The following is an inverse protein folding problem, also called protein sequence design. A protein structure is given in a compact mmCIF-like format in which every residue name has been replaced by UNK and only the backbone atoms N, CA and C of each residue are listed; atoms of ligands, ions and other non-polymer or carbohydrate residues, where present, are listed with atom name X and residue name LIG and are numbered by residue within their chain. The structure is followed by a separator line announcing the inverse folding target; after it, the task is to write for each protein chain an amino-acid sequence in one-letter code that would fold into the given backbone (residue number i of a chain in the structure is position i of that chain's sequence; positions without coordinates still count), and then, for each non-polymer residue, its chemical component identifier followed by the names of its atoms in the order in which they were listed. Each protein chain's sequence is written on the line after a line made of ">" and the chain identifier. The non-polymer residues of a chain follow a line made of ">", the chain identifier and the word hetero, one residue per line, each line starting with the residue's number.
data_IF_505897451974
#
_entry.id   IF_505897451974
#
_cell.length_a   1.000
_cell.length_b   1.000
_cell.length_c   1.000
_cell.angle_alpha   90.00
_cell.angle_beta   90.00
_cell.angle_gamma   90.00
#
_symmetry.space_group_name_H-M   'P 1'
#
loop_
_entity.id
_entity.type
_entity.pdbx_description
1 polymer ?
#
# COMPACT_ATOMS: atom_id res chain seq x y z
N UNK A 1 15.82 15.56 -8.10
CA UNK A 1 14.18 15.62 -8.03
C UNK A 1 13.85 14.96 -7.03
N UNK A 2 13.07 15.36 -6.46
CA UNK A 2 11.78 14.18 -5.28
C UNK A 2 10.83 13.70 -5.43
N UNK A 3 10.89 13.26 -5.60
CA UNK A 3 9.06 12.01 -5.46
C UNK A 3 8.49 11.85 -4.42
N UNK A 4 7.20 11.95 -4.45
CA UNK A 4 6.82 11.49 -3.31
C UNK A 4 5.64 10.30 -3.47
N UNK A 5 5.46 9.51 -3.24
CA UNK A 5 4.78 8.03 -3.17
C UNK A 5 4.01 8.50 -1.88
N UNK A 6 2.61 7.63 -1.69
CA UNK A 6 1.96 7.69 -0.50
C UNK A 6 0.89 6.24 -0.53
N UNK A 7 0.45 5.71 0.35
CA UNK A 7 0.03 4.52 0.87
C UNK A 7 -1.65 4.79 1.91
N UNK A 8 -3.01 5.23 1.48
CA UNK A 8 -3.80 5.29 2.38
C UNK A 8 -4.68 4.43 2.37
N UNK A 9 -4.89 3.64 3.66
CA UNK A 9 -6.30 2.87 3.80
C UNK A 9 -7.59 3.59 3.73
N UNK A 10 -8.24 3.63 2.75
CA UNK A 10 -9.27 4.63 2.54
C UNK A 10 -10.40 4.41 4.01
N UNK A 11 -10.30 3.13 4.34
CA UNK A 11 -11.52 2.84 5.10
C UNK A 11 -12.67 2.58 4.74
N UNK A 12 -12.82 1.35 3.98
CA UNK A 12 -14.47 1.09 3.39
C UNK A 12 -15.06 2.44 2.59
N UNK A 13 -13.94 2.80 1.70
CA UNK A 13 -14.52 3.70 0.52
C UNK A 13 -15.43 3.38 -0.41
N UNK A 14 -16.38 4.03 -0.16
CA UNK A 14 -17.86 3.32 -1.09
C UNK A 14 -18.99 4.31 -0.79
N UNK A 15 -20.61 4.09 -1.40
CA UNK A 15 -21.29 4.98 -0.98
C UNK A 15 -22.12 4.16 -0.12
N UNK A 16 -23.19 5.35 0.44
CA UNK A 16 -23.94 4.38 1.93
C UNK A 16 -25.27 4.32 0.89
N UNK A 17 -26.35 3.72 2.06
CA UNK A 17 -27.42 3.33 1.48
C UNK A 17 -28.30 4.55 0.53
N UNK A 18 -27.94 5.29 1.18
CA UNK A 18 -28.81 6.00 0.81
C UNK A 18 -27.90 7.27 0.12
N UNK A 19 -26.86 6.93 -1.25
CA UNK A 19 -26.21 6.98 -2.15
C UNK A 19 -25.55 8.40 -1.50
N UNK A 20 -25.17 8.77 -0.17
CA UNK A 20 -24.25 9.76 -0.08
C UNK A 20 -22.60 8.87 -0.02
N UNK A 21 -21.82 9.75 -0.30
CA UNK A 21 -20.61 9.00 -0.26
C UNK A 21 -20.08 9.39 1.23
N UNK A 22 -19.61 8.20 1.94
CA UNK A 22 -18.95 7.53 3.34
C UNK A 22 -17.60 8.46 3.73
N UNK A 23 -17.02 9.74 2.94
CA UNK A 23 -15.99 10.33 3.26
C UNK A 23 -15.89 11.21 2.70
N UNK A 24 -15.18 12.61 3.44
CA UNK A 24 -15.38 13.69 2.97
C UNK A 24 -14.34 13.96 2.34
N UNK A 25 -14.62 13.44 0.73
CA UNK A 25 -13.82 13.69 -0.34
C UNK A 25 -12.87 15.08 -0.86
N UNK A 26 -13.41 16.20 -0.07
CA UNK A 26 -13.09 17.79 -0.18
C UNK A 26 -11.45 17.77 0.93
N UNK A 27 -11.95 17.32 1.81
CA UNK A 27 -10.53 17.09 2.96
C UNK A 27 -9.79 16.12 2.51
N UNK A 28 -9.95 15.14 1.61
CA UNK A 28 -8.81 13.91 1.35
C UNK A 28 -8.51 14.53 0.00
N UNK A 29 -8.59 15.41 -0.75
CA UNK A 29 -8.28 15.86 -1.85
C UNK A 29 -7.35 17.14 -1.32
N UNK A 30 -7.61 17.53 -0.63
CA UNK A 30 -6.75 19.04 -0.02
C UNK A 30 -5.73 18.03 0.61
N UNK A 31 -5.33 16.97 1.43
CA UNK A 31 -4.60 16.76 1.93
C UNK A 31 -3.49 16.14 0.44
N UNK A 32 -4.54 15.50 -0.65
CA UNK A 32 -3.44 14.71 -1.46
C UNK A 32 -2.56 16.44 -1.95
N UNK A 33 -3.34 17.33 -2.55
CA UNK A 33 -2.59 18.71 -2.79
C UNK A 33 -1.65 19.17 -2.24
N UNK A 34 -1.87 19.40 -0.58
CA UNK A 34 -0.90 20.10 0.47
C UNK A 34 0.20 19.32 0.88
N UNK A 35 0.33 17.90 0.58
CA UNK A 35 1.46 16.98 0.35
C UNK A 35 2.01 16.61 -0.35
N UNK A 36 1.40 17.39 -2.05
CA UNK A 36 2.23 17.57 -3.29
C UNK A 36 2.58 15.89 -3.08
N UNK A 37 1.77 14.76 -3.49
CA UNK A 37 1.81 13.29 -3.78
C UNK A 37 2.04 13.33 -5.35
N UNK A 38 2.84 12.80 -5.45
CA UNK A 38 2.90 12.32 -6.88
C UNK A 38 2.16 10.98 -7.18
N UNK A 39 2.27 9.70 -6.51
CA UNK A 39 2.17 8.15 -6.52
C UNK A 39 0.75 7.90 -5.24
N UNK A 40 -0.16 8.01 -4.94
CA UNK A 40 -0.89 7.01 -4.06
C UNK A 40 -1.72 5.93 -4.34
N UNK A 41 -1.11 5.05 -3.22
CA UNK A 41 -1.77 3.58 -3.23
C UNK A 41 -3.01 3.69 -2.56
N UNK A 42 -4.03 3.05 -2.72
CA UNK A 42 -5.10 3.24 -2.33
C UNK A 42 -5.57 1.70 -1.80
N UNK A 43 -5.99 1.56 -0.24
CA UNK A 43 -6.65 0.57 -0.13
C UNK A 43 -7.93 0.59 0.12
N UNK A 44 -8.93 -0.87 0.79
CA UNK A 44 -10.22 -0.72 1.25
C UNK A 44 -11.19 0.70 0.17
N UNK A 45 -11.07 0.56 -1.26
CA UNK A 45 -11.85 0.81 -2.19
C UNK A 45 -12.54 0.25 -2.63
N UNK A 46 -14.25 0.21 -1.91
CA UNK A 46 -15.11 -0.46 -2.59
C UNK A 46 -15.65 -0.21 -3.60
N UNK A 47 -15.78 0.99 -4.33
CA UNK A 47 -16.34 1.32 -5.23
C UNK A 47 -15.71 2.34 -6.29
N UNK A 48 -15.45 1.80 -7.72
CA UNK A 48 -15.37 2.38 -8.41
C UNK A 48 -15.19 3.77 -8.67
N UNK A 49 -16.83 4.15 -8.50
CA UNK A 49 -17.36 5.41 -8.78
C UNK A 49 -17.03 6.53 -7.59
N UNK A 50 -16.98 5.84 -6.28
CA UNK A 50 -16.42 6.80 -4.87
C UNK A 50 -15.23 7.25 -5.54
N UNK A 51 -14.20 6.53 -6.61
CA UNK A 51 -12.82 7.23 -6.57
C UNK A 51 -13.14 7.46 -7.77
N UNK A 52 -14.03 7.97 -8.80
CA UNK A 52 -14.11 8.74 -10.04
C UNK A 52 -14.58 10.13 -9.36
N UNK A 53 -15.24 9.91 -8.09
CA UNK A 53 -15.11 11.35 -7.70
C UNK A 53 -14.31 11.78 -7.32
N UNK A 54 -13.43 11.12 -6.10
CA UNK A 54 -12.36 11.81 -5.50
C UNK A 54 -11.06 12.65 -7.20
N UNK A 55 -11.53 11.73 -8.05
CA UNK A 55 -10.78 12.19 -9.08
C UNK A 55 -11.21 13.81 -9.98
N UNK A 56 -12.30 12.94 -9.63
CA UNK A 56 -13.29 14.88 -10.23
C UNK A 56 -12.52 16.07 -9.33
N UNK A 57 -12.64 16.01 -8.12
CA UNK A 57 -12.67 16.46 -7.24
C UNK A 57 -11.16 17.13 -7.07
N UNK A 58 -9.86 16.51 -7.21
CA UNK A 58 -8.68 16.89 -7.83
C UNK A 58 -8.40 17.43 -9.20
N UNK A 59 -9.40 17.30 -9.80
CA UNK A 59 -8.95 17.87 -11.37
C UNK A 59 -8.43 16.95 -12.20
N UNK A 60 -9.76 16.05 -13.25
CA UNK A 60 -9.18 14.64 -14.35
C UNK A 60 -7.95 15.47 -15.32
N UNK A 61 -8.07 16.56 -15.27
CA UNK A 61 -6.85 17.26 -16.21
C UNK A 61 -5.65 17.31 -15.71
N UNK A 62 -5.16 17.22 -14.41
CA UNK A 62 -3.89 16.79 -13.45
C UNK A 62 -3.96 15.42 -13.02
N UNK A 63 -4.84 14.54 -12.36
CA UNK A 63 -5.35 13.37 -12.03
C UNK A 63 -5.49 12.20 -12.66
N UNK A 64 -4.96 11.24 -12.31
CA UNK A 64 -5.68 9.96 -13.06
C UNK A 64 -5.90 8.86 -12.06
N UNK A 65 -6.43 7.89 -12.66
CA UNK A 65 -6.16 6.89 -11.10
C UNK A 65 -7.12 5.45 -12.04
N UNK A 66 -6.55 4.23 -11.64
CA UNK A 66 -6.92 2.86 -12.01
C UNK A 66 -7.45 2.07 -10.94
N UNK A 67 -8.45 1.52 -10.13
CA UNK A 67 -8.89 0.60 -9.53
C UNK A 67 -9.11 -0.97 -10.00
N UNK A 68 -9.46 -1.76 -9.77
CA UNK A 68 -9.37 -3.04 -9.61
C UNK A 68 -9.93 -4.03 -8.27
N UNK A 69 -10.68 -4.47 -7.85
CA UNK A 69 -11.26 -5.31 -7.12
C UNK A 69 -10.26 -7.05 -7.13
N UNK A 70 -9.41 -7.60 -6.54
CA UNK A 70 -9.51 -8.58 -6.52
C UNK A 70 -10.06 -9.47 -6.17
N UNK A 71 -10.39 -10.72 -7.45
CA UNK A 71 -10.96 -11.82 -7.73
C UNK A 71 -10.99 -11.90 -6.17
N UNK A 72 -12.08 -11.98 -5.20
CA UNK A 72 -12.47 -12.65 -3.91
C UNK A 72 -13.27 -14.06 -3.66
N UNK A 73 -12.23 -14.77 -3.47
CA UNK A 73 -12.69 -16.34 -3.17
C UNK A 73 -13.57 -15.98 -2.43
N UNK A 74 -14.59 -14.87 -2.17
CA UNK A 74 -15.75 -14.69 -1.14
C UNK A 74 -16.79 -14.00 -1.01
N UNK A 75 -17.75 -14.42 -1.29
CA UNK A 75 -19.15 -13.50 -1.42
C UNK A 75 -19.13 -11.64 -0.83
N UNK A 76 -18.30 -11.65 -0.12
CA UNK A 76 -17.72 -10.67 0.96
C UNK A 76 -17.89 -9.38 -0.16
N UNK A 77 -18.36 -8.19 -0.22
CA UNK A 77 -18.06 -7.11 -1.13
C UNK A 77 -16.88 -6.30 -1.26
N UNK A 78 -16.37 -6.64 -2.72
CA UNK A 78 -15.08 -6.73 -3.15
C UNK A 78 -14.47 -5.17 -2.47
N UNK A 79 -13.28 -5.91 -1.85
CA UNK A 79 -12.52 -4.68 -1.26
C UNK A 79 -11.69 -4.20 -2.30
N UNK A 80 -11.41 -3.17 -3.04
CA UNK A 80 -10.75 -2.76 -3.94
C UNK A 80 -9.17 -2.55 -3.74
N UNK A 81 -8.39 -1.94 -4.63
CA UNK A 81 -7.01 -1.49 -4.36
C UNK A 81 -8.21 -0.38 -6.02
N UNK A 82 -7.04 0.84 -5.49
CA UNK A 82 -6.61 1.78 -6.30
C UNK A 82 -5.25 2.62 -6.49
N UNK A 83 -4.57 3.13 -7.79
CA UNK A 83 -3.63 3.86 -7.94
C UNK A 83 -4.40 5.21 -8.47
N UNK A 84 -3.95 6.08 -7.74
CA UNK A 84 -4.15 7.53 -8.44
C UNK A 84 -2.43 8.33 -8.79
N UNK A 85 -2.38 8.89 -9.32
CA UNK A 85 -1.53 9.77 -10.02
C UNK A 85 -1.52 11.33 -10.52
N UNK A 86 -0.43 12.08 -10.33
CA UNK A 86 -0.07 13.13 -11.35
C UNK A 86 0.51 12.52 -12.57
N UNK A 87 -0.26 12.56 -13.72
CA UNK A 87 -0.28 12.87 -15.12
C UNK A 87 0.84 13.77 -15.73
N UNK A 88 1.00 14.83 -14.76
CA UNK A 88 1.76 15.60 -15.43
C UNK A 88 3.29 15.17 -15.25
N UNK A 89 3.29 14.38 -13.89
CA UNK A 89 4.76 13.91 -13.47
C UNK A 89 4.91 12.80 -13.77
N UNK A 90 4.05 11.75 -13.44
CA UNK A 90 4.06 10.46 -13.87
C UNK A 90 2.96 9.57 -15.08
N UNK A 91 3.82 8.31 -15.48
CA UNK A 91 2.92 7.73 -16.53
C UNK A 91 3.16 6.59 -16.13
N UNK A 92 1.92 5.62 -16.80
CA UNK A 92 2.57 4.03 -16.56
C UNK A 92 3.15 3.48 -17.64
N UNK A 93 4.25 2.97 -17.28
CA UNK A 93 5.57 2.71 -17.69
C UNK A 93 5.13 1.76 -18.94
N UNK A 94 5.69 1.61 -19.93
CA UNK A 94 5.99 0.61 -21.47
C UNK A 94 6.59 -0.29 -21.02
N UNK A 95 6.07 -1.44 -21.89
CA UNK A 95 6.79 -3.12 -21.92
C UNK A 95 7.18 -2.92 -23.46
N UNK A 96 8.42 -3.45 -24.00
CA UNK A 96 9.26 -3.27 -25.21
C UNK A 96 8.67 -4.76 -25.44
N UNK A 97 8.36 -5.15 -26.50
CA UNK A 97 7.82 -6.22 -27.20
C UNK A 97 9.15 -6.59 -27.81
N UNK A 98 8.89 -7.93 -28.04
CA UNK A 98 10.13 -8.66 -28.88
C UNK A 98 9.96 -8.59 -30.48
N UNK A 99 8.97 -7.49 -30.82
CA UNK A 99 8.95 -7.15 -32.29
C UNK A 99 9.64 -5.72 -32.12
N UNK A 100 9.68 -4.78 -31.08
CA UNK A 100 10.25 -3.79 -30.80
C UNK A 100 9.09 -2.91 -30.51
N UNK A 101 7.86 -3.24 -30.40
CA UNK A 101 6.65 -2.26 -30.68
C UNK A 101 6.63 -1.80 -28.71
N UNK A 102 6.05 -0.82 -28.87
CA UNK A 102 5.72 -0.90 -27.33
C UNK A 102 4.30 -0.81 -26.52
N UNK A 103 3.80 -1.17 -25.74
CA UNK A 103 2.44 -1.56 -25.03
C UNK A 103 2.32 -0.63 -23.53
N UNK A 104 1.30 0.31 -22.88
CA UNK A 104 1.63 0.25 -21.85
C UNK A 104 1.27 -0.49 -21.00
N UNK A 105 2.01 -0.38 -20.08
CA UNK A 105 1.50 -1.68 -18.62
C UNK A 105 0.80 -1.35 -18.25
N UNK A 106 -0.59 -1.88 -18.31
CA UNK A 106 -1.68 -2.47 -17.28
C UNK A 106 -1.71 -3.15 -16.17
N UNK A 107 -1.84 -1.83 -15.08
CA UNK A 107 -1.89 -2.28 -13.47
C UNK A 107 -2.87 -3.52 -13.42
N UNK A 108 -2.89 -4.46 -12.48
CA UNK A 108 -3.36 -5.50 -12.61
C UNK A 108 -3.13 -6.70 -10.79
N UNK A 109 -4.08 -7.36 -10.39
CA UNK A 109 -4.19 -8.36 -9.22
C UNK A 109 -3.55 -8.93 -9.55
N UNK A 110 -1.95 -9.12 -9.01
CA UNK A 110 -0.85 -9.99 -9.11
C UNK A 110 -0.81 -11.24 -8.25
N UNK A 111 -0.96 -11.92 -9.37
CA UNK A 111 -1.22 -13.74 -8.48
C UNK A 111 -0.45 -14.68 -9.18
N UNK A 112 1.04 -14.13 -9.61
CA UNK A 112 1.37 -14.90 -10.41
C UNK A 112 3.52 -15.19 -9.29
N UNK A 113 3.10 -15.77 -8.12
CA UNK A 113 4.39 -16.25 -6.78
C UNK A 113 3.74 -17.78 -6.88
N UNK A 114 4.97 -17.86 -6.31
CA UNK A 114 5.49 -19.51 -5.72
C UNK A 114 4.96 -19.63 -4.62
N UNK A 115 4.18 -20.35 -4.12
CA UNK A 115 3.81 -20.74 -2.45
C UNK A 115 4.60 -21.89 -2.12
N UNK A 116 5.61 -22.14 -1.30
CA UNK A 116 6.06 -23.36 -1.15
C UNK A 116 4.58 -24.42 -0.04
N UNK A 117 4.31 -25.25 -0.40
CA UNK A 117 3.27 -25.64 -0.23
C UNK A 117 3.63 -26.90 1.26
N UNK A 118 5.05 -27.49 0.60
CA UNK A 118 6.10 -27.96 1.97
C UNK A 118 5.61 -27.48 3.55
N UNK A 119 6.19 -26.14 3.26
CA UNK A 119 6.18 -25.31 4.74
C UNK A 119 5.25 -24.88 4.75
N UNK A 120 3.99 -25.26 4.21
CA UNK A 120 2.75 -24.70 4.86
C UNK A 120 2.10 -23.75 4.45
N UNK A 121 2.91 -22.84 3.36
CA UNK A 121 3.00 -21.75 2.53
C UNK A 121 1.55 -21.67 1.85
N UNK A 122 0.38 -20.56 1.87
CA UNK A 122 -1.13 -20.91 1.28
C UNK A 122 -0.58 -19.67 0.08
N UNK A 123 -2.01 -19.35 -0.55
CA UNK A 123 -2.09 -18.67 -1.22
C UNK A 123 -2.18 -17.12 -0.90
N UNK A 124 -1.90 -15.93 -1.18
CA UNK A 124 -2.46 -14.58 0.09
C UNK A 124 -4.16 -14.73 -0.24
N UNK A 125 -4.58 -14.08 0.93
CA UNK A 125 -6.32 -13.96 0.94
C UNK A 125 -6.84 -12.81 0.43
N UNK A 126 -6.04 -11.72 0.13
CA UNK A 126 -5.76 -10.65 -0.78
C UNK A 126 -4.68 -10.60 -1.69
N UNK A 127 -4.42 -11.12 -3.14
CA UNK A 127 -3.50 -11.15 -4.09
C UNK A 127 -3.79 -9.36 -4.02
N UNK A 128 -1.81 -8.77 -4.17
CA UNK A 128 -2.00 -7.51 -4.79
C UNK A 128 -1.93 -6.80 -5.96
N UNK A 129 -2.51 -5.25 -5.74
CA UNK A 129 -2.17 -4.64 -6.87
C UNK A 129 -0.87 -4.53 -7.58
N UNK A 130 -0.61 -5.00 -8.83
CA UNK A 130 0.78 -4.54 -9.04
C UNK A 130 0.69 -3.79 -10.29
N UNK A 131 1.63 -2.29 -10.22
CA UNK A 131 1.40 -1.20 -10.89
C UNK A 131 3.06 -0.82 -11.63
N UNK A 132 3.17 -0.51 -12.47
CA UNK A 132 4.46 0.30 -12.63
C UNK A 132 4.31 1.89 -13.50
N UNK A 133 5.40 2.33 -12.63
CA UNK A 133 4.80 3.93 -13.24
C UNK A 133 6.48 4.51 -13.74
N UNK A 134 6.37 5.10 -14.64
CA UNK A 134 7.79 5.77 -14.60
C UNK A 134 7.70 7.67 -14.74
N UNK A 135 8.74 8.61 -14.50
CA UNK A 135 8.44 9.66 -14.57
C UNK A 135 8.35 10.52 -15.83
N UNK A 136 7.82 11.50 -16.19
CA UNK A 136 7.59 12.01 -17.42
C UNK A 136 8.73 12.79 -17.84
N UNK A 137 9.43 13.61 -16.78
CA UNK A 137 10.44 14.10 -17.02
C UNK A 137 12.11 13.65 -16.00
N UNK A 138 12.84 14.31 -16.84
CA UNK A 138 14.08 14.21 -16.30
C UNK A 138 14.69 12.99 -15.66
N UNK A 139 14.21 11.88 -14.94
CA UNK A 139 14.26 10.45 -14.54
C UNK A 139 14.48 9.42 -15.22
N UNK A 140 15.37 8.30 -15.72
CA UNK A 140 15.42 7.35 -16.41
C UNK A 140 15.19 6.48 -15.56
N UNK A 141 13.90 6.14 -14.52
CA UNK A 141 13.86 5.06 -13.73
C UNK A 141 12.20 4.52 -13.80
N UNK A 142 12.17 3.84 -13.40
CA UNK A 142 10.81 2.92 -13.23
C UNK A 142 10.74 2.51 -11.50
N UNK A 143 9.12 3.15 -11.25
CA UNK A 143 8.83 2.60 -9.59
C UNK A 143 7.96 1.62 -10.10
N UNK A 144 7.95 0.06 -9.24
CA UNK A 144 7.24 -1.19 -9.52
C UNK A 144 6.74 -0.93 -7.94
N UNK A 145 5.25 -0.71 -8.54
CA UNK A 145 4.80 -0.25 -6.80
C UNK A 145 3.75 -1.95 -6.72
N UNK A 146 3.79 -2.00 -5.54
CA UNK A 146 2.91 -3.59 -4.97
C UNK A 146 1.91 -3.16 -3.71
N UNK A 147 0.80 -2.73 -4.20
CA UNK A 147 -0.09 -2.15 -3.36
C UNK A 147 -0.97 -3.18 -2.51
N UNK A 148 -0.76 -3.64 -1.18
CA UNK A 148 -1.05 -4.54 -0.24
C UNK A 148 -2.60 -4.40 0.67
N UNK A 149 -3.48 -4.93 1.61
CA UNK A 149 -3.75 -5.31 2.41
C UNK A 149 -3.90 -6.68 2.92
N UNK A 150 -3.34 -6.86 3.64
CA UNK A 150 -2.76 -7.68 4.48
C UNK A 150 -3.86 -8.34 5.69
N UNK A 151 -4.95 -9.48 5.27
CA UNK A 151 -6.10 -9.14 5.74
C UNK A 151 -5.49 -9.37 7.36
N UNK A 152 -6.66 -8.84 7.97
CA UNK A 152 -6.84 -8.75 9.72
C UNK A 152 -8.31 -10.01 10.06
N UNK A 153 -7.39 -10.85 9.88
CA UNK A 153 -8.20 -11.69 10.93
C UNK A 153 -8.59 -11.89 12.23
N UNK A 154 -9.57 -12.04 12.39
CA UNK A 154 -10.41 -12.03 13.70
C UNK A 154 -10.90 -13.13 13.65
N UNK A 155 -10.80 -14.04 14.94
CA UNK A 155 -11.16 -14.79 15.38
C UNK A 155 -12.59 -14.15 15.67
N UNK A 156 -14.18 -15.13 15.56
CA UNK A 156 -15.12 -14.40 15.80
C UNK A 156 -15.81 -14.71 17.22
N UNK A 157 -14.93 -15.30 18.29
CA UNK A 157 -14.97 -15.66 19.27
C UNK A 157 -14.16 -14.29 20.42
N UNK A 158 -13.28 -14.01 20.27
CA UNK A 158 -11.91 -13.20 20.91
C UNK A 158 -12.40 -11.62 20.07
N UNK A 159 -12.29 -10.83 20.49
CA UNK A 159 -12.11 -9.33 20.50
C UNK A 159 -10.91 -8.70 20.33
N UNK A 160 -10.05 -10.03 20.29
CA UNK A 160 -7.98 -10.07 20.59
C UNK A 160 -7.52 -9.74 19.43
N UNK A 161 -7.47 -8.42 18.77
CA UNK A 161 -5.84 -8.28 17.92
C UNK A 161 -4.92 -8.99 18.09
N UNK A 162 -4.43 -9.61 19.37
CA UNK A 162 -2.94 -10.49 19.48
C UNK A 162 -3.54 -11.89 19.36
N UNK A 163 -4.69 -12.43 18.94
CA UNK A 163 -4.99 -13.32 18.34
C UNK A 163 -3.70 -14.09 17.45
N UNK A 164 -2.87 -14.78 18.28
CA UNK A 164 -1.30 -15.99 18.19
C UNK A 164 -1.66 -16.54 16.73
N UNK A 165 -2.85 -16.70 16.58
CA UNK A 165 -3.19 -17.59 14.99
C UNK A 165 -3.34 -16.48 13.70
N UNK A 166 -4.16 -15.54 14.23
CA UNK A 166 -4.21 -14.74 13.09
C UNK A 166 -2.98 -13.70 13.29
N UNK A 167 -2.32 -13.79 13.85
CA UNK A 167 -0.50 -13.01 13.66
C UNK A 167 0.02 -13.47 12.93
N UNK A 168 -0.01 -15.06 13.21
CA UNK A 168 0.98 -16.07 12.49
C UNK A 168 0.51 -15.87 11.20
N UNK A 169 -0.64 -16.04 10.69
CA UNK A 169 -1.44 -16.17 9.27
C UNK A 169 -0.65 -14.33 8.69
N UNK A 170 -0.94 -13.48 9.11
CA UNK A 170 -0.65 -12.68 8.45
C UNK A 170 1.05 -12.16 8.54
N UNK A 171 1.90 -12.54 9.12
CA UNK A 171 3.12 -13.63 9.24
C UNK A 171 3.86 -14.03 7.84
N UNK A 172 2.77 -15.03 8.10
CA UNK A 172 2.92 -15.80 6.35
C UNK A 172 2.47 -15.06 5.53
N UNK A 173 1.53 -14.27 5.21
CA UNK A 173 1.14 -13.48 4.08
C UNK A 173 2.38 -12.61 3.83
N UNK A 174 3.06 -11.90 4.91
CA UNK A 174 4.14 -10.84 4.53
C UNK A 174 5.59 -11.91 4.12
N UNK A 175 5.66 -12.92 4.77
CA UNK A 175 6.75 -14.07 4.19
C UNK A 175 6.57 -13.84 2.46
N UNK A 176 5.11 -14.61 1.65
CA UNK A 176 4.89 -14.50 0.82
C UNK A 176 5.07 -13.70 -0.27
N UNK A 177 5.26 -12.04 0.15
CA UNK A 177 4.90 -11.11 -0.29
C UNK A 177 6.69 -10.66 -0.19
N UNK A 178 7.45 -10.95 0.69
CA UNK A 178 8.49 -10.36 0.33
C UNK A 178 9.71 -11.50 -0.11
N UNK A 179 9.46 -12.86 0.49
CA UNK A 179 10.49 -14.29 -0.43
C UNK A 179 9.82 -14.36 -2.00
N UNK A 180 8.77 -14.50 -2.36
CA UNK A 180 8.47 -14.83 -3.30
C UNK A 180 7.94 -13.58 -4.34
N UNK A 181 6.92 -12.93 -3.81
CA UNK A 181 6.57 -12.10 -4.95
C UNK A 181 7.10 -10.97 -5.21
N UNK A 182 7.55 -10.18 -4.20
CA UNK A 182 8.77 -9.46 -4.26
C UNK A 182 9.96 -9.61 -5.12
N UNK A 183 10.92 -10.44 -5.23
CA UNK A 183 11.38 -11.35 -6.11
C UNK A 183 10.99 -11.40 -7.46
N UNK A 184 9.80 -12.08 -7.56
CA UNK A 184 9.08 -12.33 -9.09
C UNK A 184 8.56 -11.21 -10.10
N UNK A 185 8.84 -10.09 -9.17
CA UNK A 185 8.82 -8.53 -9.49
C UNK A 185 9.31 -7.56 -9.92
N UNK A 186 10.80 -7.82 -8.93
CA UNK A 186 12.17 -6.55 -8.75
C UNK A 186 12.98 -7.29 -10.17
N UNK A 187 12.98 -8.73 -10.26
CA UNK A 187 13.78 -8.94 -11.07
C UNK A 187 13.13 -9.50 -12.49
N UNK A 188 11.86 -8.88 -12.75
CA UNK A 188 11.31 -9.21 -14.26
C UNK A 188 11.96 -8.29 -15.34
N UNK A 189 12.03 -8.48 -16.00
CA UNK A 189 12.84 -7.80 -17.52
C UNK A 189 11.37 -7.64 -17.81
N UNK A 190 11.82 -6.12 -18.49
CA UNK A 190 10.34 -5.37 -19.64
C UNK A 190 10.76 -4.73 -21.01
N UNK A 191 12.15 -5.39 -21.14
CA UNK A 191 13.05 -4.47 -22.26
C UNK A 191 13.35 -3.21 -22.51
N UNK A 192 12.96 -2.63 -21.39
CA UNK A 192 13.51 -1.01 -21.56
C UNK A 192 14.39 -0.61 -20.60
N UNK A 193 15.14 -1.05 -20.19
CA UNK A 193 16.75 -1.71 -19.79
C UNK A 193 16.53 0.08 -18.57
N UNK A 194 15.27 0.47 -18.07
CA UNK A 194 15.86 1.09 -16.74
C UNK A 194 15.61 0.77 -15.73
N UNK A 195 16.45 1.43 -14.91
CA UNK A 195 16.46 0.93 -13.35
C UNK A 195 15.07 0.80 -12.48
N UNK A 196 15.06 -0.11 -11.56
CA UNK A 196 13.97 -0.18 -11.32
C UNK A 196 14.14 -0.42 -9.94
N UNK A 197 12.74 0.48 -9.11
CA UNK A 197 12.89 0.21 -8.06
C UNK A 197 11.78 -0.05 -7.27
N UNK A 198 11.37 -0.99 -6.82
CA UNK A 198 10.10 -2.31 -6.15
C UNK A 198 10.43 -1.66 -5.01
N UNK A 199 8.43 -1.24 -4.39
CA UNK A 199 8.48 -1.24 -3.31
C UNK A 199 6.79 -1.93 -3.19
N UNK A 200 6.98 -2.83 -1.82
CA UNK A 200 5.60 -2.90 -1.27
C UNK A 200 5.33 -2.24 -0.20
N UNK A 201 3.71 -1.62 -0.59
CA UNK A 201 2.95 -0.53 0.08
C UNK A 201 2.18 -0.71 0.56
N UNK A 202 1.66 -0.62 1.70
CA UNK A 202 0.14 -0.43 2.20
C UNK A 202 -0.23 -0.72 4.12
N UNK A 203 -0.94 -1.46 3.83
CA UNK A 203 -1.80 -1.67 5.24
C UNK A 203 -1.22 -3.19 5.52
N UNK A 204 -0.09 -3.48 6.56
CA UNK A 204 0.47 -5.03 6.71
C UNK A 204 -0.70 -5.08 7.88
N UNK A 205 -1.22 -4.84 8.53
CA UNK A 205 -2.05 -5.13 9.74
C UNK A 205 -0.75 -6.01 10.88
N UNK A 206 0.32 -5.35 10.82
CA UNK A 206 1.04 -5.56 11.54
C UNK A 206 2.29 -4.37 11.94
N UNK A 207 2.79 -4.48 13.78
CA UNK A 207 3.01 -3.60 13.66
C UNK A 207 4.78 -3.72 13.64
N UNK A 208 5.65 -2.34 13.34
CA UNK A 208 7.49 -2.68 13.39
C UNK A 208 7.63 -2.41 14.81
N UNK A 209 8.61 -2.56 15.43
CA UNK A 209 9.27 -2.09 16.61
C UNK A 209 9.50 -0.70 16.70
N UNK A 210 8.75 -0.18 17.90
CA UNK A 210 9.06 0.83 17.86
C UNK A 210 8.67 1.38 19.24
N UNK A 211 9.40 2.85 20.08
CA UNK A 211 9.11 2.85 21.37
C UNK A 211 7.65 3.20 21.93
N UNK A 212 7.08 2.40 22.28
CA UNK A 212 5.36 1.76 23.06
C UNK A 212 4.67 1.33 22.01
N UNK A 213 5.06 0.15 21.37
CA UNK A 213 4.88 -0.92 20.76
C UNK A 213 4.45 -1.86 21.46
N UNK A 214 3.51 -2.14 22.37
CA UNK A 214 3.51 -3.48 23.17
C UNK A 214 3.80 -4.89 22.74
N UNK A 215 3.67 -4.70 21.07
CA UNK A 215 4.33 -6.09 20.26
C UNK A 215 4.53 -5.69 18.90
N UNK A 216 5.81 -6.13 18.86
CA UNK A 216 6.20 -5.71 17.62
C UNK A 216 6.07 -7.45 16.94
N UNK A 217 5.50 -7.44 15.36
CA UNK A 217 5.25 -8.73 14.97
C UNK A 217 6.05 -8.94 13.52
N UNK A 218 6.71 -7.57 13.51
CA UNK A 218 7.39 -7.42 11.96
C UNK A 218 8.81 -6.86 12.15
N UNK A 219 9.92 -8.09 11.23
CA UNK A 219 11.08 -7.62 11.60
C UNK A 219 11.32 -5.98 10.58
N UNK A 220 12.33 -5.54 10.96
CA UNK A 220 12.46 -4.23 10.16
C UNK A 220 13.71 -4.53 8.62
N UNK A 221 14.53 -5.98 9.43
CA UNK A 221 14.86 -6.28 8.36
C UNK A 221 14.73 -7.68 7.58
N UNK A 222 14.21 -8.14 6.61
CA UNK A 222 13.90 -9.48 6.16
C UNK A 222 15.35 -10.19 4.93
N UNK A 223 16.01 -10.67 5.15
CA UNK A 223 17.10 -11.25 4.20
C UNK A 223 16.16 -12.44 3.21
N UNK A 224 16.57 -11.92 2.14
CA UNK A 224 15.80 -12.76 1.10
C UNK A 224 16.88 -13.50 -0.31
N UNK A 225 17.52 -14.78 0.20
CA UNK A 225 18.23 -15.93 -1.05
C UNK A 225 16.96 -15.55 -2.00
N UNK A 226 18.02 -15.40 -3.72
CA UNK A 226 17.32 -15.39 -4.59
C UNK A 226 18.28 -15.46 -5.54
N UNK A 227 18.52 -17.26 -5.36
CA UNK A 227 19.45 -18.30 -6.18
C UNK A 227 20.96 -17.69 -5.40
N UNK A 228 21.31 -17.97 -4.43
CA UNK A 228 22.77 -17.98 -3.76
C UNK A 228 23.06 -15.54 -3.91
N UNK A 229 22.40 -15.08 -4.49
CA UNK A 229 22.32 -13.45 -4.36
C UNK A 229 21.40 -12.72 -2.66
N UNK A 230 21.83 -13.27 -2.03
CA UNK A 230 21.12 -12.47 -0.37
C UNK A 230 20.80 -10.70 -0.94
N UNK A 231 19.62 -10.31 -0.53
CA UNK A 231 19.06 -8.91 -0.70
C UNK A 231 18.50 -9.03 0.62
N UNK A 232 18.70 -7.96 0.98
CA UNK A 232 18.09 -7.32 2.13
C UNK A 232 16.86 -6.39 2.26
N UNK A 233 15.52 -7.04 2.30
CA UNK A 233 14.33 -6.18 2.19
C UNK A 233 14.69 -5.45 3.41
N UNK A 234 14.24 -3.85 3.44
CA UNK A 234 13.95 -3.07 4.77
C UNK A 234 12.45 -2.93 4.88
N UNK A 235 11.67 -3.06 6.11
CA UNK A 235 10.63 -2.12 6.32
C UNK A 235 10.59 -1.08 7.37
N UNK A 236 10.44 0.32 6.53
CA UNK A 236 10.12 1.88 7.30
C UNK A 236 8.77 2.06 7.51
N UNK A 237 8.83 3.07 8.33
CA UNK A 237 7.85 3.83 8.95
C UNK A 237 7.17 3.35 10.09
N UNK A 238 7.31 4.27 10.95
CA UNK A 238 7.21 3.24 12.69
C UNK A 238 6.51 4.27 13.42
N UNK A 239 6.22 5.35 13.11
CA UNK A 239 5.16 5.94 13.51
C UNK A 239 3.19 5.10 13.01
N UNK A 240 2.89 5.79 14.68
CA UNK A 240 1.38 5.18 14.37
C UNK A 240 0.76 5.83 13.57
N UNK A 241 -0.09 4.57 12.47
CA UNK A 241 -0.78 4.91 11.06
C UNK A 241 -2.49 5.11 11.55
N UNK A 242 -2.74 3.87 12.52
CA UNK A 242 -4.24 3.48 12.66
C UNK A 242 -5.21 4.52 13.62
N UNK A 243 -6.64 4.77 12.96
CA UNK A 243 -6.41 5.21 14.18
C UNK A 243 -7.45 4.59 15.25
N UNK A 244 -7.97 4.97 16.67
CA UNK A 244 -9.11 4.21 17.30
C UNK A 244 -10.12 4.81 16.94
N UNK A 245 -11.00 3.82 17.37
CA UNK A 245 -12.34 4.16 17.00
C UNK A 245 -12.60 5.58 17.67
N UNK A 246 -13.79 6.56 16.64
CA UNK A 246 -13.88 7.78 16.96
C UNK A 246 -14.24 8.40 18.63
N UNK A 247 -13.41 8.91 19.05
CA UNK A 247 -13.91 9.43 20.56
C UNK A 247 -15.46 10.02 20.87
N UNK A 248 -16.12 9.87 21.75
CA UNK A 248 -17.76 10.47 22.15
C UNK A 248 -17.14 12.09 22.20
N UNK A 249 -17.98 12.52 21.95
CA UNK A 249 -17.90 13.75 22.15
C UNK A 249 -17.62 14.66 24.00
N UNK A 250 -18.09 13.61 25.04
CA UNK A 250 -17.30 13.78 26.24
C UNK A 250 -15.62 13.74 26.20
N UNK A 251 -15.40 12.88 25.36
CA UNK A 251 -13.56 12.59 25.21
C UNK A 251 -13.39 14.17 24.45
N UNK A 252 -13.48 14.30 23.73
CA UNK A 252 -13.16 15.58 22.96
C UNK A 252 -13.31 17.16 23.82
N UNK A 253 -14.77 16.87 24.74
CA UNK A 253 -14.19 17.88 25.71
C UNK A 253 -13.56 17.98 26.75
N UNK A 254 -12.69 16.77 26.81
CA UNK A 254 -11.51 16.42 28.49
C UNK A 254 -10.39 17.01 27.76
N UNK A 255 -9.82 17.62 26.46
CA UNK A 255 -8.45 18.07 26.25
C UNK A 255 -7.23 17.68 25.71
N UNK A 256 -6.41 18.46 25.40
CA UNK A 256 -5.29 18.83 25.24
C UNK A 256 -4.53 17.32 24.59
N UNK A 257 -4.35 15.96 25.72
CA UNK A 257 -3.98 14.94 25.73
C UNK A 257 -4.43 14.11 24.41
N UNK A 258 -5.48 14.41 23.81
CA UNK A 258 -6.64 13.51 23.33
C UNK A 258 -5.83 13.17 21.99
N UNK A 259 -4.90 13.95 21.55
CA UNK A 259 -4.76 13.40 19.73
C UNK A 259 -3.30 12.49 20.02
N UNK A 260 -2.87 12.33 21.13
CA UNK A 260 -1.97 11.01 21.55
C UNK A 260 -2.53 9.61 21.46
N UNK A 261 -3.97 10.15 22.22
CA UNK A 261 -4.90 8.86 22.32
C UNK A 261 -5.66 8.31 21.31
N UNK A 262 -5.95 8.88 20.11
CA UNK A 262 -6.44 8.53 18.83
C UNK A 262 -5.61 7.23 17.90
N UNK A 263 -4.38 7.56 17.97
CA UNK A 263 -3.63 6.25 17.36
C UNK A 263 -3.15 4.95 18.02
N UNK A 264 -3.49 3.99 17.19
CA UNK A 264 -3.95 2.70 17.89
C UNK A 264 -2.02 1.90 17.62
N UNK A 265 -1.48 2.18 16.01
CA UNK A 265 -1.07 1.12 15.67
C UNK A 265 -0.12 1.42 14.44
N UNK A 266 0.99 0.90 14.09
CA UNK A 266 1.82 1.44 12.93
C UNK A 266 1.16 0.25 11.88
N UNK A 267 0.24 0.44 11.33
CA UNK A 267 0.23 -1.03 10.53
C UNK A 267 0.71 -0.25 8.84
N UNK A 268 0.79 0.85 8.41
CA UNK A 268 1.13 1.83 7.52
C UNK A 268 2.27 1.20 6.97
N UNK A 269 3.04 0.53 6.17
CA UNK A 269 4.40 0.54 5.89
C UNK A 269 4.81 0.50 4.33
N UNK A 270 6.49 0.64 4.52
CA UNK A 270 6.72 0.53 2.64
C UNK A 270 8.35 -0.44 3.08
N UNK A 271 8.12 -1.40 2.04
CA UNK A 271 9.27 -2.76 2.33
C UNK A 271 9.94 -2.43 0.85
N UNK A 272 10.90 -2.30 0.91
CA UNK A 272 12.27 -2.56 -0.20
C UNK A 272 13.54 -3.01 -0.25
N UNK A 273 14.17 -3.11 -1.58
CA UNK A 273 15.44 -3.14 -1.51
C UNK A 273 16.35 -2.38 -1.10
N UNK A 274 16.93 -2.43 0.18
CA UNK A 274 18.10 -1.58 0.70
C UNK A 274 19.47 -0.78 -0.11
N UNK A 275 19.95 -2.20 -0.69
CA UNK A 275 20.68 -1.53 -1.08
C UNK A 275 20.71 -0.96 -2.98
N UNK A 276 19.51 -1.27 -3.06
CA UNK A 276 19.19 -0.51 -5.07
C UNK A 276 18.75 0.94 -4.64
N UNK A 277 18.19 1.28 -2.74
CA UNK A 277 17.51 2.55 -3.16
C UNK A 277 19.03 3.24 -2.10
N UNK A 278 19.68 2.40 -1.52
CA UNK A 278 20.93 3.70 -0.88
C UNK A 278 21.36 4.72 -2.09
N UNK A 279 21.44 4.70 -3.29
CA UNK A 279 21.72 6.31 -4.19
C UNK A 279 20.66 7.18 -4.30
N UNK A 280 19.42 6.83 -3.82
CA UNK A 280 18.27 7.67 -3.83
C UNK A 280 18.08 8.98 -3.12
N UNK A 281 18.41 7.78 -1.73
CA UNK A 281 17.79 8.98 -0.33
C UNK A 281 16.37 8.41 0.05
N UNK A 282 16.21 8.01 0.45
CA UNK A 282 14.35 7.21 1.02
C UNK A 282 14.24 7.56 2.70
N UNK A 283 13.02 8.36 2.48
CA UNK A 283 12.21 9.05 3.59
C UNK A 283 10.91 8.49 3.72
N UNK A 284 10.73 8.01 4.81
CA UNK A 284 9.26 7.45 5.20
C UNK A 284 9.02 8.04 6.74
N UNK A 285 7.52 8.34 6.18
CA UNK A 285 6.50 9.13 7.71
C UNK A 285 5.48 9.13 7.13
N UNK A 286 4.87 9.30 8.58
CA UNK A 286 3.12 10.00 8.79
C UNK A 286 2.90 11.22 8.94
N UNK A 287 1.58 11.37 7.42
CA UNK A 287 1.28 12.45 7.62
C UNK A 287 -0.12 12.61 8.80
N UNK A 288 0.21 13.63 9.35
CA UNK A 288 -1.06 13.71 10.94
C UNK A 288 -2.25 14.52 9.97
N UNK A 289 -3.29 13.50 9.65
CA UNK A 289 -4.48 13.85 8.86
C UNK A 289 -5.63 14.30 10.43
N UNK A 290 -5.10 14.50 11.84
CA UNK A 290 -6.07 14.51 12.56
C UNK A 290 -5.81 16.05 13.05
N UNK A 291 -4.74 16.94 12.85
CA UNK A 291 -4.28 18.22 12.74
C UNK A 291 -4.79 19.51 11.38
N UNK A 292 -5.05 18.43 10.65
CA UNK A 292 -5.19 19.26 9.07
C UNK A 292 -7.17 19.48 9.30
#
# INVERSE_FOLDING_TARGET
>A
MAFRIGSFNMFKFSFRSDNEIRKDIKLIARIIYEQQFDIIALQEVFSKNAMDLLLKELGEHRWQGVWEAPNALSTLAAEGYAYIWDKTRFRLSTTVLPDGSTRIFKPHIYNQYKVNRSLGQRQLIRNPYYARFEPINGAFCEFRLINVHIMFARNSTHNDIFDAGAILLRKREFDILTKSLYLSIADKVYGNNRPSYTIILGDYNLNLPFSGAKYAFLNEVVEVDNGGTIRKLITVQKELTTLKSSPTEEQLKKKKDVIASYWANNFDHFTYDYDRFQGIGMHAGRINTIQQ
#
